data_IF_297963224397
#
_entry.id   IF_297963224397
#
_cell.length_a   1.000
_cell.length_b   1.000
_cell.length_c   1.000
_cell.angle_alpha   90.00
_cell.angle_beta   90.00
_cell.angle_gamma   90.00
#
_symmetry.space_group_name_H-M   'P 1'
#
loop_
_entity.id
_entity.type
_entity.pdbx_description
1 polymer ?
#
# COMPACT_ATOMS: atom_id res chain seq x y z
N UNK A 1 -3.84 26.87 8.25
CA UNK A 1 -4.64 26.50 6.92
C UNK A 1 -6.32 26.55 7.32
N UNK A 2 -7.11 27.24 7.07
CA UNK A 2 -8.58 27.07 7.00
C UNK A 2 -8.91 26.30 6.05
N UNK A 3 -9.68 24.63 6.36
CA UNK A 3 -9.97 23.94 5.69
C UNK A 3 -11.09 24.44 5.01
N UNK A 4 -11.51 24.57 3.74
CA UNK A 4 -12.39 24.30 3.11
C UNK A 4 -13.60 23.61 4.08
N UNK A 5 -14.81 24.32 4.13
CA UNK A 5 -16.09 23.00 4.10
C UNK A 5 -16.45 22.27 2.87
N UNK A 6 -16.87 21.22 3.46
CA UNK A 6 -16.90 19.77 2.44
C UNK A 6 -18.05 20.69 1.22
N UNK A 7 -18.96 21.88 1.43
CA UNK A 7 -19.68 22.53 0.52
C UNK A 7 -19.11 24.26 0.19
N UNK A 8 -17.94 24.17 -0.32
CA UNK A 8 -17.24 25.69 0.03
C UNK A 8 -18.23 26.71 -1.33
N UNK A 9 -18.41 27.79 -0.36
CA UNK A 9 -19.20 28.98 -1.35
C UNK A 9 -18.01 30.29 -1.92
N UNK A 10 -18.41 29.94 -3.23
CA UNK A 10 -17.34 31.21 -3.50
C UNK A 10 -17.76 32.33 -3.16
N UNK A 11 -18.79 32.74 -2.97
CA UNK A 11 -19.58 34.15 -2.41
C UNK A 11 -19.55 34.40 -1.04
N UNK A 12 -19.63 33.43 -0.46
CA UNK A 12 -18.61 33.36 1.03
C UNK A 12 -17.19 34.38 1.21
N UNK A 13 -16.34 33.21 0.52
CA UNK A 13 -14.81 33.33 0.23
C UNK A 13 -14.54 34.73 -0.81
N UNK A 14 -15.38 35.27 -1.16
CA UNK A 14 -15.55 36.80 -2.05
C UNK A 14 -15.93 37.71 -0.82
N UNK A 15 -16.86 37.47 -0.08
CA UNK A 15 -17.33 38.28 1.31
C UNK A 15 -16.18 38.41 2.61
N UNK A 16 -15.00 37.14 2.92
CA UNK A 16 -14.42 37.24 3.72
C UNK A 16 -12.80 38.23 2.91
N UNK A 17 -13.03 38.01 1.41
CA UNK A 17 -11.80 38.82 1.08
C UNK A 17 -12.22 40.34 0.80
N UNK A 18 -13.48 40.67 1.27
CA UNK A 18 -13.75 41.90 0.75
C UNK A 18 -13.40 42.55 2.18
N UNK A 19 -14.06 41.69 3.31
CA UNK A 19 -14.02 42.18 4.70
C UNK A 19 -12.29 42.21 5.04
N UNK A 20 -11.43 41.27 4.47
CA UNK A 20 -10.29 41.51 5.31
C UNK A 20 -9.31 42.66 4.22
N UNK A 21 -9.96 43.06 3.03
CA UNK A 21 -9.22 44.22 2.48
C UNK A 21 -9.47 45.36 3.02
N UNK A 22 -11.10 45.68 3.47
CA UNK A 22 -11.40 46.70 4.63
C UNK A 22 -11.15 46.94 6.01
N UNK A 23 -11.05 45.26 7.05
CA UNK A 23 -10.46 45.98 7.70
C UNK A 23 -8.82 46.26 8.49
N UNK A 24 -7.88 45.75 7.09
CA UNK A 24 -6.32 45.77 6.86
C UNK A 24 -6.01 46.75 6.15
N UNK A 25 -6.61 47.52 5.29
CA UNK A 25 -6.49 48.67 4.67
C UNK A 25 -5.81 48.27 2.83
N UNK A 26 -5.80 46.80 2.53
CA UNK A 26 -5.34 46.36 1.74
C UNK A 26 -6.19 46.04 0.23
N UNK A 27 -5.33 46.33 -0.80
CA UNK A 27 -6.16 45.51 -2.04
C UNK A 27 -6.44 44.49 -1.83
N UNK A 28 -7.83 43.97 -2.69
CA UNK A 28 -8.77 43.35 -2.88
C UNK A 28 -7.99 42.11 -3.41
N UNK A 29 -7.24 42.49 -4.32
CA UNK A 29 -6.43 41.50 -4.86
C UNK A 29 -5.40 40.69 -4.15
N UNK A 30 -4.99 41.52 -3.04
CA UNK A 30 -3.78 41.27 -2.18
C UNK A 30 -4.93 40.10 -0.77
N UNK A 31 -5.58 40.93 -0.45
CA UNK A 31 -6.66 40.24 0.45
C UNK A 31 -7.00 38.73 -0.12
N UNK A 32 -7.64 38.58 -1.75
CA UNK A 32 -7.65 37.27 -2.46
C UNK A 32 -6.88 36.14 -2.18
N UNK A 33 -5.44 36.82 -2.56
CA UNK A 33 -4.20 35.90 -2.80
C UNK A 33 -4.17 35.92 -1.00
N UNK A 34 -4.05 36.67 -0.02
CA UNK A 34 -4.11 36.15 1.26
C UNK A 34 -4.81 34.40 1.60
N UNK A 35 -6.24 34.63 1.20
CA UNK A 35 -7.22 33.83 1.72
C UNK A 35 -7.04 32.64 0.76
N UNK A 36 -6.47 32.75 -0.45
CA UNK A 36 -6.02 31.52 -1.39
C UNK A 36 -5.25 30.91 -0.71
N UNK A 37 -3.81 31.27 -0.17
CA UNK A 37 -2.49 30.98 0.58
C UNK A 37 -3.43 30.04 1.81
N UNK A 38 -4.35 30.69 2.55
CA UNK A 38 -5.05 30.11 3.82
C UNK A 38 -5.04 29.13 3.72
N UNK A 39 -5.72 28.87 2.39
CA UNK A 39 -6.35 26.92 1.97
C UNK A 39 -6.18 26.41 1.10
N UNK A 40 -4.31 26.77 0.94
CA UNK A 40 -3.27 26.39 0.53
C UNK A 40 -3.47 25.90 -1.21
N UNK A 41 -3.80 27.14 -1.90
CA UNK A 41 -4.04 27.34 -3.28
C UNK A 41 -2.84 28.25 -3.40
N UNK A 42 -1.67 28.59 -4.57
CA UNK A 42 -0.85 29.38 -5.02
C UNK A 42 -1.49 30.59 -5.32
N UNK A 43 -3.01 30.82 -5.75
CA UNK A 43 -3.24 32.14 -6.16
C UNK A 43 -4.96 31.69 -6.21
N UNK A 44 -5.41 33.25 -6.03
CA UNK A 44 -7.11 33.03 -5.61
C UNK A 44 -8.01 32.27 -6.93
N UNK A 45 -7.28 32.29 -8.21
CA UNK A 45 -7.79 32.01 -9.46
C UNK A 45 -8.04 30.36 -9.33
N UNK A 46 -6.96 29.96 -8.54
CA UNK A 46 -6.82 28.48 -8.63
C UNK A 46 -7.70 27.92 -7.24
N UNK A 47 -7.98 28.88 -6.29
CA UNK A 47 -9.03 28.60 -5.22
C UNK A 47 -10.36 28.41 -5.93
N UNK A 48 -10.44 29.45 -6.62
CA UNK A 48 -11.82 29.86 -7.36
C UNK A 48 -12.24 28.61 -7.95
N UNK A 49 -11.29 27.78 -8.91
CA UNK A 49 -11.59 26.72 -10.09
C UNK A 49 -11.48 25.64 -8.97
N UNK A 50 -10.81 25.39 -8.10
CA UNK A 50 -11.40 24.29 -6.96
C UNK A 50 -12.60 24.66 -6.63
N UNK A 51 -12.97 25.67 -5.63
CA UNK A 51 -14.40 25.69 -5.43
C UNK A 51 -16.01 25.37 -6.67
N UNK A 52 -15.48 25.76 -7.56
CA UNK A 52 -16.45 25.00 -8.96
C UNK A 52 -16.55 23.85 -9.16
N UNK A 53 -15.01 23.02 -8.75
CA UNK A 53 -15.33 21.80 -9.31
C UNK A 53 -15.93 20.94 -7.91
N UNK A 54 -15.57 21.18 -6.67
CA UNK A 54 -16.59 21.20 -5.19
C UNK A 54 -17.75 21.26 -5.74
N UNK A 55 -18.12 22.20 -5.97
CA UNK A 55 -19.26 22.36 -6.13
C UNK A 55 -20.43 21.94 -7.39
N UNK A 56 -19.72 21.75 -8.74
CA UNK A 56 -20.17 21.34 -9.79
C UNK A 56 -20.36 19.73 -9.84
N UNK A 57 -19.62 19.42 -9.09
CA UNK A 57 -19.04 17.95 -9.03
C UNK A 57 -19.20 17.02 -8.17
N UNK A 58 -19.04 17.60 -6.57
CA UNK A 58 -18.67 16.88 -5.75
C UNK A 58 -17.72 16.81 -5.01
N UNK A 59 -16.33 16.90 -5.58
CA UNK A 59 -15.14 16.90 -5.60
C UNK A 59 -14.34 17.32 -4.72
N UNK A 60 -13.62 16.39 -4.04
CA UNK A 60 -12.23 17.21 -3.05
C UNK A 60 -11.04 16.71 -3.70
N UNK A 61 -10.41 17.72 -4.14
CA UNK A 61 -9.00 17.66 -4.80
C UNK A 61 -7.82 17.17 -3.82
N UNK A 62 -7.09 17.02 -4.34
CA UNK A 62 -5.40 16.65 -3.05
C UNK A 62 -4.59 17.40 -3.20
N UNK A 63 -4.20 18.42 -1.90
CA UNK A 63 -2.94 18.46 -2.21
C UNK A 63 -1.54 18.37 -2.71
N UNK A 64 -1.01 18.95 -3.62
CA UNK A 64 0.65 18.22 -4.21
C UNK A 64 1.56 18.62 -2.35
N UNK A 65 2.18 17.48 -2.36
CA UNK A 65 2.85 17.48 -1.06
C UNK A 65 4.48 17.51 -1.34
N UNK A 66 4.66 16.64 -2.18
CA UNK A 66 6.23 15.86 -2.47
C UNK A 66 6.83 16.71 -3.54
N UNK A 67 8.05 16.73 -3.28
CA UNK A 67 8.61 17.74 -4.35
C UNK A 67 9.18 17.28 -5.55
N UNK A 68 9.46 16.00 -5.33
CA UNK A 68 9.84 14.92 -6.49
C UNK A 68 8.67 15.16 -7.53
N UNK A 69 8.70 15.79 -8.72
CA UNK A 69 8.25 15.70 -10.22
C UNK A 69 7.92 14.27 -10.48
N UNK A 70 9.15 13.24 -10.23
CA UNK A 70 9.09 12.07 -10.94
C UNK A 70 8.10 11.10 -9.64
N UNK A 71 8.09 11.01 -8.67
CA UNK A 71 7.18 10.97 -7.85
C UNK A 71 5.48 11.06 -8.26
N UNK A 72 5.34 12.04 -8.83
CA UNK A 72 3.66 12.19 -9.66
C UNK A 72 4.01 11.56 -11.12
N UNK A 73 4.78 11.82 -11.61
CA UNK A 73 5.36 10.62 -12.76
C UNK A 73 4.89 9.48 -12.58
N UNK A 74 5.37 8.74 -11.62
CA UNK A 74 5.63 7.24 -11.57
C UNK A 74 3.79 7.19 -10.86
N UNK A 75 2.75 8.27 -9.96
CA UNK A 75 1.85 7.66 -9.99
C UNK A 75 0.97 8.25 -11.01
N UNK A 76 1.28 8.86 -12.41
CA UNK A 76 0.26 8.78 -13.38
C UNK A 76 0.45 7.51 -14.18
N UNK A 77 2.31 6.65 -13.91
CA UNK A 77 2.04 5.44 -14.52
C UNK A 77 1.57 4.11 -13.64
N UNK A 78 1.54 4.30 -12.82
CA UNK A 78 0.57 3.42 -11.56
C UNK A 78 -0.88 3.46 -11.76
N UNK A 79 -1.58 5.07 -12.33
CA UNK A 79 -2.56 5.37 -12.82
C UNK A 79 -3.14 4.55 -13.78
N UNK A 80 -2.46 4.74 -14.85
CA UNK A 80 -2.29 4.11 -16.52
C UNK A 80 -2.38 2.58 -16.19
N UNK A 81 -1.34 2.14 -15.75
CA UNK A 81 -1.27 0.54 -15.59
C UNK A 81 -2.54 -0.45 -15.21
N UNK A 82 -3.15 0.44 -13.66
CA UNK A 82 -4.50 -0.07 -13.33
C UNK A 82 -5.69 0.19 -13.84
N UNK A 83 -5.68 1.25 -14.96
CA UNK A 83 -6.73 1.58 -15.92
C UNK A 83 -6.86 0.39 -16.93
N UNK A 84 -5.33 0.29 -17.18
CA UNK A 84 -5.10 -0.73 -18.50
C UNK A 84 -5.46 -2.21 -17.98
N UNK A 85 -5.50 -2.11 -16.86
CA UNK A 85 -5.76 -4.05 -16.23
C UNK A 85 -6.89 -4.06 -15.35
N UNK A 86 -8.03 -2.96 -16.09
CA UNK A 86 -9.41 -3.35 -15.43
C UNK A 86 -9.50 -2.87 -14.39
N UNK A 87 -8.38 -2.58 -13.78
CA UNK A 87 -8.57 -2.38 -12.09
C UNK A 87 -10.31 -1.46 -11.52
N UNK A 88 -10.82 -2.49 -10.55
CA UNK A 88 -12.07 -1.15 -10.30
C UNK A 88 -11.68 0.18 -9.80
N UNK A 89 -12.68 1.03 -10.53
CA UNK A 89 -12.17 2.41 -9.64
C UNK A 89 -11.24 2.94 -10.82
N UNK A 90 -10.47 2.09 -11.47
CA UNK A 90 -9.30 2.95 -12.09
C UNK A 90 -9.15 3.57 -13.37
N UNK A 91 -10.22 3.21 -14.35
CA UNK A 91 -10.28 4.42 -15.62
C UNK A 91 -11.86 5.12 -15.16
N UNK A 92 -12.32 5.36 -13.91
CA UNK A 92 -13.03 6.59 -13.13
C UNK A 92 -12.28 7.79 -13.36
N UNK A 93 -11.10 8.18 -13.11
CA UNK A 93 -10.39 9.58 -13.31
C UNK A 93 -10.25 9.58 -14.42
N UNK A 94 -10.13 8.79 -15.19
CA UNK A 94 -10.51 9.10 -16.79
C UNK A 94 -11.40 9.62 -17.44
N UNK A 95 -12.56 9.20 -17.08
CA UNK A 95 -13.73 9.24 -17.49
C UNK A 95 -14.14 10.77 -16.68
N UNK A 96 -14.22 11.00 -15.99
CA UNK A 96 -14.42 12.04 -15.02
C UNK A 96 -13.15 13.64 -15.76
N UNK A 97 -12.46 12.97 -15.95
CA UNK A 97 -11.65 14.30 -16.80
C UNK A 97 -11.23 14.12 -18.04
N UNK A 98 -12.15 13.40 -18.93
CA UNK A 98 -12.23 13.23 -20.27
C UNK A 98 -10.97 13.32 -20.77
N UNK A 99 -10.30 12.34 -20.03
CA UNK A 99 -8.63 12.06 -20.61
C UNK A 99 -8.83 10.83 -21.13
N UNK A 100 -7.97 10.31 -22.41
CA UNK A 100 -7.43 8.88 -22.98
C UNK A 100 -6.44 8.20 -21.81
N UNK A 101 -6.55 7.05 -22.11
CA UNK A 101 -5.93 6.06 -21.05
C UNK A 101 -4.61 5.77 -22.05
N UNK A 102 -3.87 6.82 -21.83
CA UNK A 102 -2.18 7.12 -22.48
C UNK A 102 -1.67 8.02 -21.28
N UNK A 103 -0.29 7.66 -21.54
CA UNK A 103 0.53 8.64 -20.62
C UNK A 103 0.57 9.93 -20.36
N UNK A 104 0.15 10.57 -21.03
CA UNK A 104 -0.49 12.29 -21.31
C UNK A 104 -1.36 12.52 -20.85
N UNK A 105 -2.33 11.30 -20.98
CA UNK A 105 -3.64 11.61 -20.32
C UNK A 105 -3.42 11.02 -18.67
N UNK A 106 -2.97 10.20 -18.53
CA UNK A 106 -2.36 10.05 -17.03
C UNK A 106 -2.16 11.28 -15.93
N UNK A 107 -1.20 12.09 -16.94
CA UNK A 107 -0.54 12.81 -16.21
C UNK A 107 -1.27 13.62 -16.15
N UNK A 108 -2.48 14.19 -16.94
CA UNK A 108 -3.45 15.11 -17.35
C UNK A 108 -4.24 15.32 -15.76
N UNK A 109 -4.78 13.91 -15.78
CA UNK A 109 -5.77 13.70 -14.48
C UNK A 109 -4.88 13.69 -13.34
N UNK A 110 -3.36 13.21 -13.24
CA UNK A 110 -2.97 13.41 -12.00
C UNK A 110 -3.15 14.86 -11.62
N UNK A 111 -2.28 15.76 -12.87
CA UNK A 111 -2.49 17.37 -12.65
C UNK A 111 -4.10 17.85 -12.01
N UNK A 112 -4.72 17.37 -12.71
CA UNK A 112 -6.60 18.07 -12.38
C UNK A 112 -6.92 17.13 -11.04
N UNK A 113 -6.48 16.38 -10.80
CA UNK A 113 -6.84 15.45 -9.04
C UNK A 113 -5.80 16.27 -8.19
N UNK A 114 -5.25 17.27 -8.12
CA UNK A 114 -3.99 18.31 -7.71
C UNK A 114 -4.82 19.92 -7.98
N UNK A 115 -5.70 19.95 -8.46
CA UNK A 115 -6.22 21.09 -9.15
C UNK A 115 -5.51 22.04 -9.90
N UNK A 116 -4.85 21.41 -10.86
CA UNK A 116 -4.06 22.20 -11.69
C UNK A 116 -4.62 21.51 -13.43
N UNK A 117 -4.48 22.89 -14.31
CA UNK A 117 -5.14 22.46 -15.39
C UNK A 117 -4.22 22.02 -16.09
N UNK A 118 -2.96 21.64 -16.17
CA UNK A 118 -2.09 20.69 -16.78
C UNK A 118 -0.90 20.24 -15.78
N UNK A 119 -0.38 19.18 -16.95
CA UNK A 119 1.00 18.44 -15.88
C UNK A 119 1.84 19.68 -16.07
N UNK A 120 2.34 20.40 -17.06
CA UNK A 120 3.01 21.72 -16.98
C UNK A 120 3.04 22.53 -15.92
N UNK A 121 1.75 22.55 -15.29
CA UNK A 121 1.43 23.68 -14.10
C UNK A 121 1.90 22.96 -12.89
N UNK A 122 1.05 21.59 -12.60
CA UNK A 122 1.59 20.61 -11.77
C UNK A 122 3.12 20.74 -11.42
N UNK A 123 3.86 20.54 -12.31
CA UNK A 123 5.29 20.35 -12.43
C UNK A 123 6.13 21.43 -11.69
N UNK A 124 5.58 22.98 -12.65
CA UNK A 124 6.03 24.24 -11.80
C UNK A 124 5.92 24.46 -10.39
N UNK A 125 4.44 24.60 -9.99
CA UNK A 125 4.21 24.22 -8.44
C UNK A 125 4.90 23.28 -7.26
N UNK A 126 4.95 21.62 -8.08
CA UNK A 126 6.21 21.02 -7.10
C UNK A 126 7.19 21.47 -6.65
N UNK A 127 8.19 21.99 -7.92
CA UNK A 127 9.69 22.54 -7.60
C UNK A 127 9.33 23.70 -6.87
N UNK A 128 8.07 24.26 -7.10
CA UNK A 128 8.52 25.79 -6.06
C UNK A 128 7.63 25.45 -4.19
N UNK A 129 7.21 23.93 -4.02
CA UNK A 129 7.47 23.44 -2.53
C UNK A 129 8.82 23.57 -1.84
N UNK A 130 10.11 23.65 -2.73
CA UNK A 130 11.21 23.43 -1.30
C UNK A 130 10.90 24.80 -0.59
N UNK A 131 10.41 25.74 -0.99
CA UNK A 131 10.57 27.03 0.09
C UNK A 131 9.32 27.72 -0.10
N UNK A 132 8.32 26.54 -0.11
CA UNK A 132 6.72 27.17 0.12
C UNK A 132 6.14 26.63 1.30
N UNK A 133 6.32 27.44 1.82
CA UNK A 133 5.07 28.01 3.68
C UNK A 133 4.58 27.36 2.89
N UNK A 134 3.45 26.67 2.58
CA UNK A 134 2.56 25.46 3.00
C UNK A 134 1.90 24.55 3.77
N UNK A 135 1.60 24.59 4.59
CA UNK A 135 1.23 24.32 6.16
C UNK A 135 1.45 23.03 5.77
N UNK A 136 0.56 21.62 4.81
CA UNK A 136 0.10 20.51 4.49
C UNK A 136 1.58 19.89 4.33
N UNK A 137 2.27 20.64 3.39
CA UNK A 137 3.56 20.19 2.93
C UNK A 137 4.32 20.45 3.93
N UNK A 138 4.61 21.24 4.54
CA UNK A 138 5.58 21.25 6.00
C UNK A 138 5.17 20.56 7.01
N UNK A 139 3.76 19.89 7.22
CA UNK A 139 3.26 19.26 7.97
C UNK A 139 3.98 17.67 7.66
N UNK A 140 3.83 16.98 6.35
CA UNK A 140 4.29 16.14 5.58
C UNK A 140 5.42 15.88 5.47
N UNK A 141 6.56 17.27 5.63
CA UNK A 141 8.29 16.87 5.84
C UNK A 141 8.45 16.62 7.14
N UNK A 142 7.82 17.20 8.42
CA UNK A 142 8.12 16.64 9.81
C UNK A 142 7.70 14.85 9.92
N UNK A 143 6.61 14.54 9.33
CA UNK A 143 6.31 13.13 9.47
C UNK A 143 7.74 12.34 8.22
N UNK A 144 8.24 12.60 7.37
CA UNK A 144 9.14 11.87 6.87
C UNK A 144 10.26 11.56 7.66
N UNK A 145 10.95 13.01 7.87
CA UNK A 145 11.82 13.61 8.78
C UNK A 145 11.95 12.64 10.73
N UNK A 146 10.09 12.20 10.95
CA UNK A 146 10.14 11.56 11.85
C UNK A 146 10.61 12.69 13.16
N UNK A 147 9.94 13.76 13.04
CA UNK A 147 9.74 14.98 13.75
C UNK A 147 8.75 15.46 14.41
N UNK A 148 8.15 14.33 15.60
CA UNK A 148 6.84 14.52 16.03
C UNK A 148 6.57 16.51 16.67
N UNK A 149 8.28 16.45 17.32
CA UNK A 149 7.81 18.18 17.93
C UNK A 149 7.45 19.44 16.66
N UNK A 150 7.67 19.44 15.79
CA UNK A 150 7.44 19.77 14.58
C UNK A 150 6.00 19.70 13.71
N UNK A 151 5.67 18.31 13.86
CA UNK A 151 4.36 18.24 13.67
C UNK A 151 3.53 18.52 14.30
N UNK A 152 3.44 18.64 15.95
CA UNK A 152 2.71 19.07 17.11
C UNK A 152 2.22 20.49 16.80
N UNK A 153 3.37 21.75 16.76
CA UNK A 153 3.98 23.00 16.50
C UNK A 153 2.44 22.96 15.46
N UNK A 154 3.12 22.25 14.09
CA UNK A 154 2.28 22.61 13.09
C UNK A 154 0.27 22.62 13.44
N UNK A 155 0.25 21.31 13.78
CA UNK A 155 -1.58 21.03 14.23
C UNK A 155 -1.83 22.21 15.18
N UNK A 156 -0.90 22.76 15.93
CA UNK A 156 -1.09 23.56 17.15
C UNK A 156 -1.81 25.18 16.20
N UNK A 157 -0.67 25.31 15.01
CA UNK A 157 -1.04 26.51 14.51
C UNK A 157 -1.89 26.68 13.35
N UNK A 158 -2.42 25.36 12.83
CA UNK A 158 -3.15 24.83 11.92
C UNK A 158 -4.19 23.89 11.66
N UNK A 159 -5.05 23.58 12.98
CA UNK A 159 -5.07 22.56 13.36
C UNK A 159 -6.02 22.05 12.56
N UNK A 160 -6.94 22.32 11.41
CA UNK A 160 -7.40 21.69 9.69
C UNK A 160 -6.17 20.95 9.23
N UNK A 161 -5.16 21.17 9.59
CA UNK A 161 -4.34 20.15 8.58
C UNK A 161 -4.51 18.84 8.85
N UNK A 162 -4.94 18.34 10.39
CA UNK A 162 -5.75 17.08 10.54
C UNK A 162 -6.71 16.51 9.34
N UNK A 163 -7.43 17.28 8.94
CA UNK A 163 -8.60 17.08 8.11
C UNK A 163 -7.77 16.81 6.48
N UNK A 164 -6.84 17.69 6.01
CA UNK A 164 -6.36 17.50 4.86
C UNK A 164 -5.69 16.80 4.44
N UNK A 165 -6.09 16.56 3.21
CA UNK A 165 -5.62 15.43 2.21
C UNK A 165 -4.69 15.94 1.37
N UNK A 166 -3.80 14.88 0.97
CA UNK A 166 -2.65 14.78 -0.11
C UNK A 166 -3.00 13.96 -0.67
N UNK A 167 -1.83 13.55 -2.09
CA UNK A 167 -1.87 12.41 -2.88
C UNK A 167 -2.74 11.53 -2.62
N UNK A 168 -3.43 10.84 -3.36
CA UNK A 168 -4.36 9.82 -2.92
C UNK A 168 -5.58 10.00 -2.26
N UNK A 169 -5.40 11.18 -1.43
CA UNK A 169 -6.86 11.50 -0.93
C UNK A 169 -6.18 10.79 0.57
N UNK A 170 -4.93 10.45 0.88
CA UNK A 170 -4.49 10.23 1.73
C UNK A 170 -3.96 11.33 3.02
N UNK A 171 -4.06 11.54 4.46
CA UNK A 171 -4.37 12.22 4.96
C UNK A 171 -2.93 12.49 6.08
N UNK A 172 -2.47 12.96 6.98
CA UNK A 172 -1.49 13.04 7.47
C UNK A 172 -1.39 11.68 8.49
N UNK A 173 -2.15 10.91 9.14
CA UNK A 173 -2.01 9.66 9.48
C UNK A 173 -2.14 8.60 8.94
N UNK A 174 -2.56 8.64 7.62
CA UNK A 174 -2.79 8.13 6.56
C UNK A 174 -0.95 7.57 6.62
N UNK A 175 -0.42 8.56 6.12
CA UNK A 175 0.97 8.75 5.94
C UNK A 175 2.02 8.80 7.10
N UNK A 176 1.92 8.99 8.10
CA UNK A 176 2.31 8.80 9.23
C UNK A 176 2.44 7.23 9.78
N UNK A 177 1.45 6.20 9.05
CA UNK A 177 1.07 5.19 9.57
C UNK A 177 2.25 4.33 8.74
N UNK A 178 3.03 5.07 7.57
CA UNK A 178 4.26 4.36 6.96
C UNK A 178 5.53 5.03 7.34
N UNK A 179 5.52 5.65 8.25
CA UNK A 179 6.96 6.03 9.22
C UNK A 179 7.64 4.83 9.92
N UNK A 180 6.44 3.99 10.33
CA UNK A 180 7.23 2.78 11.44
C UNK A 180 6.75 4.13 12.93
N UNK A 181 6.64 5.18 12.88
CA UNK A 181 6.69 6.00 14.20
C UNK A 181 5.23 6.19 14.93
N UNK A 182 5.16 5.29 16.20
CA UNK A 182 4.05 5.65 16.65
C UNK A 182 3.15 6.89 17.05
N UNK A 183 4.61 7.71 17.53
CA UNK A 183 4.39 9.02 18.45
C UNK A 183 3.71 9.64 17.30
N UNK A 184 3.86 9.82 15.99
CA UNK A 184 3.02 10.79 14.97
C UNK A 184 1.92 10.59 15.01
N UNK A 185 1.57 9.13 14.67
CA UNK A 185 0.29 8.77 14.34
C UNK A 185 -0.34 9.17 16.09
N UNK A 186 -0.23 8.93 17.53
CA UNK A 186 -0.62 9.56 18.36
C UNK A 186 -0.66 10.75 18.41
N UNK A 187 0.21 11.65 18.37
CA UNK A 187 -0.17 13.36 18.12
C UNK A 187 -1.22 13.18 17.01
N UNK A 188 -1.26 12.63 15.46
CA UNK A 188 -2.17 13.48 15.14
C UNK A 188 -3.75 12.63 15.10
N UNK A 189 -3.99 11.33 16.26
CA UNK A 189 -4.98 11.06 16.63
C UNK A 189 -5.53 12.36 17.93
N UNK A 190 -4.72 12.14 18.86
CA UNK A 190 -4.74 13.11 19.87
C UNK A 190 -5.69 14.39 19.59
N UNK A 191 -4.89 15.10 18.05
CA UNK A 191 -5.12 15.97 17.48
C UNK A 191 -6.77 15.55 16.93
N UNK A 192 -7.57 14.79 17.15
CA UNK A 192 -8.99 14.04 15.99
C UNK A 192 -8.62 13.95 15.01
N UNK A 193 -7.26 12.99 14.42
CA UNK A 193 -7.52 12.64 13.14
C UNK A 193 -8.32 11.27 12.87
N UNK A 194 -9.45 10.85 11.68
CA UNK A 194 -9.77 10.14 11.66
C UNK A 194 -9.78 9.17 11.29
N UNK A 195 -9.24 7.47 12.13
CA UNK A 195 -8.83 6.63 12.08
C UNK A 195 -9.40 5.41 11.16
N UNK A 196 -10.90 5.97 11.19
CA UNK A 196 -11.52 5.09 9.74
C UNK A 196 -11.06 6.10 8.77
N UNK A 197 -10.81 7.08 8.41
CA UNK A 197 -10.66 7.33 6.96
C UNK A 197 -9.81 7.06 5.95
N UNK A 198 -10.03 6.51 4.85
CA UNK A 198 -10.04 5.78 3.49
C UNK A 198 -9.23 6.94 2.31
N UNK A 199 -7.96 6.16 1.91
CA UNK A 199 -7.95 6.99 0.59
C UNK A 199 -8.81 6.58 -0.56
N UNK A 200 -8.39 7.15 -1.70
CA UNK A 200 -8.96 6.88 -2.44
C UNK A 200 -9.47 5.26 -2.86
N UNK A 201 -8.64 4.81 -2.72
CA UNK A 201 -8.62 3.52 -2.74
C UNK A 201 -8.94 2.54 -1.89
N UNK A 202 -9.70 3.02 -0.73
CA UNK A 202 -10.71 2.45 0.51
C UNK A 202 -9.31 2.42 1.47
N UNK A 203 -8.33 2.52 1.27
CA UNK A 203 -6.97 1.87 2.10
C UNK A 203 -7.00 3.01 3.35
N UNK A 204 -7.39 2.38 4.71
CA UNK A 204 -7.00 3.26 5.84
C UNK A 204 -5.91 3.07 6.65
N UNK A 205 -5.76 3.88 7.85
CA UNK A 205 -4.68 3.35 8.55
C UNK A 205 -4.59 2.16 8.94
N UNK A 206 -5.54 1.29 9.37
CA UNK A 206 -5.56 0.07 9.83
C UNK A 206 -4.87 -0.84 8.59
N UNK A 207 -5.32 -0.74 7.45
CA UNK A 207 -4.66 -1.21 5.97
C UNK A 207 -3.16 -1.13 6.25
N UNK A 208 -2.60 0.04 6.27
CA UNK A 208 -1.54 0.99 6.31
C UNK A 208 -0.88 0.21 7.63
N UNK A 209 -1.33 0.01 8.84
CA UNK A 209 -0.46 -0.91 9.76
C UNK A 209 -0.44 -2.57 9.64
N UNK A 210 -1.20 -3.24 8.98
CA UNK A 210 -1.72 -4.18 8.25
C UNK A 210 -0.29 -4.72 7.84
N UNK A 211 -0.12 -3.73 6.27
CA UNK A 211 0.65 -4.21 5.18
C UNK A 211 2.22 -3.94 5.74
N UNK A 212 2.23 -3.14 6.84
CA UNK A 212 3.62 -2.93 7.60
C UNK A 212 3.92 -3.44 8.79
N UNK A 213 3.45 -4.42 9.21
CA UNK A 213 3.31 -5.35 10.09
C UNK A 213 3.48 -4.58 11.42
N UNK A 214 2.61 -3.59 11.45
CA UNK A 214 2.79 -2.52 13.06
C UNK A 214 1.79 -3.01 13.88
N UNK A 215 1.86 -4.18 14.90
CA UNK A 215 0.79 -4.73 16.34
C UNK A 215 0.48 -3.40 16.86
N UNK A 216 1.60 -2.40 16.91
CA UNK A 216 1.55 -1.70 18.28
C UNK A 216 0.74 -0.59 17.57
N UNK A 217 0.83 -0.03 16.50
CA UNK A 217 0.00 0.70 15.71
C UNK A 217 -1.17 0.48 15.59
N UNK A 218 -1.59 -0.93 15.46
CA UNK A 218 -2.76 -1.67 15.18
C UNK A 218 -3.43 -1.34 16.50
N UNK A 219 -3.02 -1.76 17.13
CA UNK A 219 -3.64 -1.59 19.01
C UNK A 219 -4.03 0.04 19.74
N UNK A 220 -3.13 1.00 18.69
CA UNK A 220 -3.31 2.47 18.67
C UNK A 220 -4.42 2.81 18.16
N UNK A 221 -4.58 2.23 17.19
CA UNK A 221 -5.88 2.76 15.94
C UNK A 221 -6.94 1.68 17.09
N UNK A 222 -6.84 0.70 16.98
CA UNK A 222 -8.10 0.15 17.29
C UNK A 222 -8.57 0.78 18.92
N UNK A 223 -7.76 1.18 19.71
CA UNK A 223 -8.04 1.65 21.26
C UNK A 223 -8.86 3.48 20.45
N UNK A 224 -8.76 3.51 19.77
CA UNK A 224 -9.02 5.22 18.99
C UNK A 224 -10.46 4.87 17.96
N UNK A 225 -10.91 3.62 18.26
CA UNK A 225 -12.28 3.15 17.49
C UNK A 225 -12.15 2.86 15.98
N UNK A 226 -11.07 2.62 15.15
CA UNK A 226 -10.47 2.36 14.04
C UNK A 226 -11.38 0.97 13.11
N UNK A 227 -11.96 0.69 12.13
CA UNK A 227 -12.78 -0.41 11.59
C UNK A 227 -12.32 -1.30 11.12
N UNK A 228 -11.75 -2.26 11.42
CA UNK A 228 -11.47 -3.30 10.84
C UNK A 228 -12.39 -4.31 9.85
N UNK A 229 -13.42 -4.43 9.82
CA UNK A 229 -13.83 -4.90 8.40
C UNK A 229 -14.37 -4.14 7.02
N UNK A 230 -13.23 -2.81 6.91
CA UNK A 230 -13.54 -2.14 5.95
C UNK A 230 -12.51 -2.84 4.49
N UNK A 231 -13.12 -2.99 3.67
CA UNK A 231 -12.65 -3.21 2.34
C UNK A 231 -11.85 -2.51 1.41
N UNK A 232 -10.29 -2.66 1.02
CA UNK A 232 -10.00 -1.46 0.39
C UNK A 232 -9.17 -2.71 -1.16
N UNK A 233 -9.50 -1.28 -2.48
CA UNK A 233 -8.82 -1.79 -3.38
C UNK A 233 -10.34 -3.02 -4.37
N UNK A 234 -11.63 -2.78 -3.73
CA UNK A 234 -12.49 -3.92 -4.58
C UNK A 234 -12.77 -4.78 -2.92
N UNK A 235 -13.77 -5.66 -3.31
CA UNK A 235 -13.90 -6.43 -2.48
C UNK A 235 -13.47 -7.32 -1.82
N UNK A 236 -13.75 -7.61 -0.55
CA UNK A 236 -12.81 -8.60 0.58
C UNK A 236 -11.02 -8.15 0.56
N UNK A 237 -10.57 -7.33 0.41
CA UNK A 237 -9.56 -6.72 0.84
C UNK A 237 -9.16 -5.68 2.30
N UNK A 238 -9.89 -6.65 3.09
CA UNK A 238 -9.66 -6.50 4.26
C UNK A 238 -8.41 -6.21 4.99
N UNK A 239 -8.25 -5.34 6.52
CA UNK A 239 -6.82 -4.96 7.18
C UNK A 239 -6.27 -6.92 7.70
N UNK A 240 -7.01 -7.70 7.73
CA UNK A 240 -6.55 -8.96 7.92
C UNK A 240 -6.32 -9.85 6.90
N UNK A 241 -7.21 -9.51 5.81
CA UNK A 241 -6.89 -10.21 4.48
C UNK A 241 -4.91 -9.86 4.06
N UNK A 242 -5.15 -8.05 3.99
CA UNK A 242 -3.85 -7.76 3.93
C UNK A 242 -3.02 -8.32 4.54
N UNK A 243 -2.50 -8.47 5.62
CA UNK A 243 -1.45 -8.84 6.89
C UNK A 243 -1.62 -10.39 6.24
N UNK A 244 -2.35 -11.37 6.19
CA UNK A 244 -2.18 -12.53 5.61
C UNK A 244 -1.59 -12.92 4.42
N UNK A 245 -2.06 -11.98 3.34
CA UNK A 245 -1.51 -12.42 2.18
C UNK A 245 0.22 -11.79 1.98
N UNK A 246 0.42 -10.72 2.93
CA UNK A 246 1.67 -10.39 3.03
C UNK A 246 3.00 -11.62 3.91
N UNK A 247 1.92 -12.19 4.56
CA UNK A 247 2.83 -13.16 6.01
C UNK A 247 2.99 -12.35 6.97
N UNK A 248 2.25 -11.72 7.21
CA UNK A 248 2.33 -10.73 8.64
C UNK A 248 1.55 -10.88 9.90
N UNK A 249 1.82 -11.85 10.04
CA UNK A 249 1.46 -12.69 10.87
C UNK A 249 1.20 -12.13 12.44
N UNK A 250 2.27 -11.55 13.02
CA UNK A 250 1.78 -10.24 14.32
C UNK A 250 0.18 -9.25 14.07
N UNK A 251 0.27 -8.83 12.99
CA UNK A 251 -0.75 -8.35 12.83
C UNK A 251 -1.70 -8.91 11.62
N UNK A 252 -1.69 -10.06 11.65
CA UNK A 252 -3.06 -11.22 11.07
C UNK A 252 -3.64 -11.31 12.49
N UNK A 253 -2.77 -11.75 13.61
CA UNK A 253 -3.03 -12.25 14.82
C UNK A 253 -3.55 -11.04 15.55
N UNK A 254 -3.44 -9.95 15.74
CA UNK A 254 -4.04 -8.91 16.28
C UNK A 254 -5.25 -8.90 15.36
N UNK A 255 -5.20 -8.71 14.43
CA UNK A 255 -6.54 -8.35 13.88
C UNK A 255 -7.96 -9.96 13.61
N UNK A 256 -7.35 -10.51 13.73
CA UNK A 256 -8.21 -11.65 14.39
C UNK A 256 -9.12 -12.04 15.39
N UNK A 257 -8.61 -11.41 16.22
CA UNK A 257 -9.09 -11.04 17.80
C UNK A 257 -10.47 -9.91 17.27
N UNK A 258 -10.75 -8.86 16.72
CA UNK A 258 -11.04 -7.85 16.39
C UNK A 258 -11.96 -7.78 15.07
N UNK A 259 -11.88 -8.62 14.20
CA UNK A 259 -12.32 -8.81 13.06
C UNK A 259 -12.90 -10.08 12.42
N UNK A 260 -14.20 -10.42 12.14
CA UNK A 260 -15.00 -11.20 11.46
C UNK A 260 -14.05 -11.81 10.28
N UNK A 261 -13.10 -12.67 10.12
CA UNK A 261 -12.63 -13.87 9.38
C UNK A 261 -13.65 -13.98 8.30
N UNK A 262 -13.40 -13.45 7.05
CA UNK A 262 -13.79 -14.25 5.86
C UNK A 262 -14.00 -15.57 5.49
N UNK A 263 -14.72 -16.00 5.45
CA UNK A 263 -14.82 -17.84 4.98
C UNK A 263 -14.89 -18.01 3.70
N UNK A 264 -13.36 -18.00 3.51
CA UNK A 264 -12.56 -18.28 2.37
C UNK A 264 -11.39 -19.30 2.39
N UNK A 265 -10.78 -20.11 2.18
CA UNK A 265 -10.11 -21.21 1.95
C UNK A 265 -8.83 -20.70 1.86
N UNK A 266 -8.25 -19.96 1.31
CA UNK A 266 -7.00 -18.64 1.73
C UNK A 266 -7.01 -18.20 2.74
N UNK A 267 -7.95 -17.87 3.33
CA UNK A 267 -7.94 -16.57 4.98
C UNK A 267 -8.00 -17.65 5.75
N UNK A 268 -8.69 -19.20 5.94
CA UNK A 268 -8.66 -19.79 6.91
C UNK A 268 -6.95 -20.69 7.33
N UNK A 269 -6.76 -20.99 5.67
CA UNK A 269 -5.15 -21.73 5.56
C UNK A 269 -4.40 -20.79 6.34
N UNK A 270 -4.42 -19.52 5.60
CA UNK A 270 -3.58 -18.26 6.42
C UNK A 270 -3.51 -18.06 8.20
N UNK A 271 -4.75 -18.41 8.24
CA UNK A 271 -4.91 -18.36 9.78
C UNK A 271 -4.93 -19.40 10.66
N UNK A 272 -4.33 -20.68 10.02
CA UNK A 272 -4.24 -22.18 10.20
C UNK A 272 -5.51 -22.46 10.60
N UNK A 273 -6.54 -22.51 10.91
CA UNK A 273 -7.80 -22.67 10.98
C UNK A 273 -8.39 -24.15 10.00
N UNK A 274 -8.24 -25.03 11.02
CA UNK A 274 -7.77 -26.71 10.20
C UNK A 274 -9.46 -26.79 10.38
N UNK A 275 -10.49 -26.60 11.13
CA UNK A 275 -11.81 -27.12 11.39
C UNK A 275 -12.57 -26.57 9.61
N UNK A 276 -12.11 -24.97 9.89
CA UNK A 276 -12.92 -24.11 8.65
C UNK A 276 -11.75 -24.94 7.06
N UNK A 277 -10.71 -25.14 7.30
CA UNK A 277 -10.25 -25.87 6.17
C UNK A 277 -10.62 -27.16 5.05
N UNK A 278 -11.03 -27.49 6.41
CA UNK A 278 -12.08 -29.00 6.46
C UNK A 278 -13.06 -28.90 5.73
N UNK A 279 -13.75 -28.20 6.49
CA UNK A 279 -15.42 -27.57 6.10
C UNK A 279 -15.61 -27.00 4.71
N UNK A 280 -14.45 -25.95 4.26
CA UNK A 280 -14.65 -25.24 3.46
C UNK A 280 -14.05 -26.41 1.47
N UNK A 281 -12.88 -27.02 2.09
CA UNK A 281 -12.88 -28.07 1.15
C UNK A 281 -13.82 -29.44 1.06
N UNK A 282 -14.99 -29.92 1.95
CA UNK A 282 -15.82 -30.60 1.47
C UNK A 282 -17.29 -30.09 1.08
N UNK A 283 -17.66 -28.50 1.30
CA UNK A 283 -18.44 -27.81 1.16
C UNK A 283 -18.53 -27.59 -0.55
N UNK A 284 -17.19 -27.44 -1.13
CA UNK A 284 -16.83 -26.40 -2.28
C UNK A 284 -16.97 -24.89 -2.11
N UNK A 285 -17.18 -24.62 -0.93
CA UNK A 285 -17.76 -23.05 -0.54
C UNK A 285 -16.39 -22.34 -0.50
N UNK A 286 -15.28 -22.73 -1.10
CA UNK A 286 -14.02 -22.16 -1.19
C UNK A 286 -13.58 -21.03 -1.68
N UNK A 287 -14.97 -20.09 -2.22
CA UNK A 287 -14.99 -18.55 -2.47
C UNK A 287 -13.91 -17.53 -2.27
N UNK A 288 -13.41 -16.44 -3.27
CA UNK A 288 -12.53 -15.87 -3.69
C UNK A 288 -12.56 -14.06 -3.02
N UNK A 289 -12.33 -13.77 -2.34
CA UNK A 289 -12.05 -12.43 -2.44
C UNK A 289 -10.63 -11.96 -2.87
N UNK A 290 -11.06 -11.32 -4.03
CA UNK A 290 -9.67 -11.05 -5.20
C UNK A 290 -9.64 -9.50 -5.29
N UNK A 291 -10.52 -8.59 -5.19
CA UNK A 291 -10.09 -7.32 -5.17
C UNK A 291 -8.78 -6.77 -4.82
N UNK A 292 -8.23 -7.22 -3.60
CA UNK A 292 -6.79 -6.69 -3.05
C UNK A 292 -6.00 -7.01 -3.94
N UNK A 293 -5.89 -8.23 -5.01
CA UNK A 293 -4.63 -9.07 -5.69
C UNK A 293 -4.66 -8.07 -6.93
N UNK A 294 -5.27 -7.12 -7.45
CA UNK A 294 -4.86 -6.59 -8.58
C UNK A 294 -3.76 -5.50 -8.10
N UNK A 295 -2.29 -5.63 -8.58
CA UNK A 295 -1.73 -5.18 -7.88
C UNK A 295 -1.53 -4.04 -8.80
N UNK A 296 -0.21 -3.47 -7.87
CA UNK A 296 0.30 -1.55 -8.24
C UNK A 296 0.89 -2.23 -9.58
N UNK A 297 1.09 -1.11 -10.62
CA UNK A 297 2.06 -1.01 -11.38
C UNK A 297 3.46 -1.47 -11.16
N UNK A 298 4.00 -2.75 -11.68
CA UNK A 298 4.71 -3.35 -11.40
C UNK A 298 5.04 -5.09 -11.18
N UNK A 299 3.97 -5.44 -11.18
CA UNK A 299 3.44 -6.45 -10.63
C UNK A 299 3.20 -7.03 -12.12
N UNK A 300 3.17 -8.36 -12.41
CA UNK A 300 2.96 -9.48 -13.64
C UNK A 300 1.50 -9.15 -13.36
N UNK A 301 0.66 -9.59 -14.67
CA UNK A 301 -1.21 -9.68 -14.12
C UNK A 301 -1.55 -11.07 -14.01
N UNK A 302 -1.87 -10.83 -12.59
CA UNK A 302 -2.14 -12.29 -12.34
C UNK A 302 -4.02 -11.90 -12.29
N UNK A 303 -4.39 -13.00 -13.02
CA UNK A 303 -6.24 -13.50 -13.58
C UNK A 303 -6.08 -14.34 -12.84
N UNK A 304 -6.43 -14.65 -11.27
CA UNK A 304 -7.23 -15.37 -10.37
C UNK A 304 -8.11 -15.72 -10.90
N UNK A 305 -8.25 -17.43 -10.82
CA UNK A 305 -9.61 -18.26 -11.36
C UNK A 305 -10.23 -18.60 -10.24
N UNK A 306 -11.79 -19.29 -10.25
CA UNK A 306 -12.12 -19.74 -9.12
C UNK A 306 -12.49 -21.43 -9.26
N UNK A 307 -10.78 -21.56 -10.29
CA UNK A 307 -10.81 -23.15 -9.86
C UNK A 307 -10.53 -23.80 -8.47
N UNK A 308 -11.05 -24.50 -8.12
CA UNK A 308 -11.06 -25.08 -6.71
C UNK A 308 -9.32 -25.53 -6.36
N UNK A 309 -8.72 -26.24 -7.74
CA UNK A 309 -7.34 -26.47 -7.79
C UNK A 309 -6.49 -25.47 -7.41
N UNK A 310 -6.97 -24.20 -8.24
CA UNK A 310 -6.31 -22.77 -7.93
C UNK A 310 -6.17 -22.58 -6.24
N UNK A 311 -7.33 -22.29 -6.47
CA UNK A 311 -7.73 -21.85 -4.50
C UNK A 311 -7.47 -22.57 -3.38
N UNK A 312 -7.17 -24.09 -3.70
CA UNK A 312 -6.13 -24.91 -3.08
C UNK A 312 -4.73 -24.87 -2.72
N UNK A 313 -4.01 -24.36 -4.46
CA UNK A 313 -3.18 -24.03 -4.20
C UNK A 313 -2.30 -22.65 -3.64
N UNK A 314 -3.48 -21.95 -3.79
CA UNK A 314 -3.09 -20.22 -3.32
C UNK A 314 -3.26 -20.49 -1.52
N UNK A 315 -4.15 -21.52 -1.28
CA UNK A 315 -4.27 -21.53 0.25
C UNK A 315 -2.76 -22.25 1.01
N UNK A 316 -2.34 -22.99 0.01
CA UNK A 316 -0.97 -23.32 0.14
C UNK A 316 -0.01 -22.23 0.76
N UNK A 317 0.64 -21.78 -0.11
CA UNK A 317 1.21 -20.54 -0.21
C UNK A 317 0.83 -19.33 0.41
N UNK A 318 -0.83 -19.44 1.04
CA UNK A 318 -1.09 -18.57 2.19
C UNK A 318 -0.77 -19.16 3.25
N UNK A 319 -0.99 -20.28 3.77
CA UNK A 319 -0.32 -21.33 5.00
C UNK A 319 1.32 -21.36 5.27
N UNK A 320 2.09 -21.24 3.91
CA UNK A 320 2.95 -20.82 4.28
C UNK A 320 4.09 -19.77 4.43
N UNK A 321 3.11 -18.87 4.05
CA UNK A 321 3.89 -17.45 4.51
C UNK A 321 3.39 -17.12 5.88
N UNK A 322 2.54 -17.49 6.53
CA UNK A 322 1.96 -17.45 7.47
C UNK A 322 2.22 -18.50 8.49
N UNK A 323 3.66 -19.20 8.28
CA UNK A 323 4.26 -20.85 9.17
C UNK A 323 2.77 -21.21 9.70
N UNK A 324 2.32 -21.92 9.07
CA UNK A 324 1.36 -22.88 9.27
C UNK A 324 1.28 -24.33 8.74
N UNK A 325 2.21 -24.59 9.83
CA UNK A 325 2.35 -26.10 9.32
C UNK A 325 1.63 -26.99 9.43
N UNK A 326 0.42 -27.35 10.25
CA UNK A 326 -0.85 -27.92 10.39
C UNK A 326 -1.50 -27.69 9.01
N UNK A 327 -1.69 -26.45 8.71
CA UNK A 327 -2.88 -26.34 7.32
C UNK A 327 -1.48 -26.76 6.24
N UNK A 328 -0.56 -26.64 6.04
CA UNK A 328 0.09 -27.40 4.88
C UNK A 328 0.13 -28.64 4.88
N UNK A 329 0.04 -29.45 5.50
CA UNK A 329 0.38 -31.26 5.91
C UNK A 329 -1.12 -31.44 5.12
N UNK A 330 -2.59 -30.45 6.08
CA UNK A 330 -3.89 -30.73 5.78
C UNK A 330 -4.22 -30.19 4.18
N UNK A 331 -3.62 -29.01 3.42
CA UNK A 331 -3.88 -28.85 2.34
C UNK A 331 -3.15 -29.95 1.36
N UNK A 332 -2.17 -30.50 1.48
CA UNK A 332 -1.39 -31.35 0.66
C UNK A 332 -1.69 -32.54 0.89
N UNK A 333 -2.50 -33.12 1.81
CA UNK A 333 -3.33 -34.38 1.78
C UNK A 333 -4.23 -34.17 1.35
N UNK A 334 -4.74 -32.78 1.30
CA UNK A 334 -6.15 -32.84 0.32
C UNK A 334 -5.92 -32.08 -1.22
N UNK A 335 -4.69 -32.98 -1.68
CA UNK A 335 -4.28 -32.53 -2.53
C UNK A 335 -3.87 -31.36 -3.28
N UNK A 336 -3.81 -30.43 -2.80
CA UNK A 336 -2.88 -29.33 -3.34
C UNK A 336 -1.53 -29.58 -3.41
N UNK A 337 -1.31 -28.44 -4.76
CA UNK A 337 0.44 -29.09 -5.51
C UNK A 337 1.22 -28.33 -4.70
N UNK A 338 2.62 -29.45 -4.42
CA UNK A 338 3.41 -28.60 -3.10
C UNK A 338 4.47 -27.73 -3.90
N UNK A 339 4.62 -27.89 -5.81
CA UNK A 339 5.38 -26.70 -6.66
C UNK A 339 4.54 -25.97 -7.31
N UNK A 340 2.85 -26.09 -6.82
CA UNK A 340 2.32 -24.88 -7.96
C UNK A 340 2.39 -23.45 -7.81
N UNK A 341 3.42 -22.72 -8.58
CA UNK A 341 3.57 -21.30 -8.96
C UNK A 341 2.38 -20.53 -9.42
N UNK A 342 1.30 -20.45 -8.10
CA UNK A 342 0.08 -19.92 -8.84
C UNK A 342 0.45 -17.91 -8.59
N UNK A 343 1.30 -17.96 -7.95
CA UNK A 343 1.40 -16.20 -7.70
C UNK A 343 2.89 -15.91 -7.29
N UNK A 344 3.90 -15.58 -7.87
CA UNK A 344 5.29 -14.75 -7.65
C UNK A 344 5.56 -16.01 -6.81
N UNK A 345 5.86 -17.65 -7.18
CA UNK A 345 6.14 -18.48 -6.76
C UNK A 345 5.35 -19.69 -6.05
N UNK A 346 6.17 -20.55 -5.64
CA UNK A 346 5.74 -21.27 -4.81
C UNK A 346 5.68 -21.48 -3.79
N UNK A 347 4.56 -22.19 -2.82
CA UNK A 347 4.78 -21.98 -1.63
C UNK A 347 6.52 -22.28 -0.79
N UNK A 348 7.25 -22.78 -1.18
CA UNK A 348 8.33 -23.13 -0.64
C UNK A 348 9.00 -21.21 -0.83
N UNK A 349 9.18 -20.56 -2.06
CA UNK A 349 9.59 -19.60 -2.47
C UNK A 349 9.12 -18.60 -1.20
N UNK A 350 7.85 -18.56 -0.97
CA UNK A 350 7.17 -17.83 0.09
C UNK A 350 7.09 -18.02 1.26
N UNK A 351 7.57 -18.96 2.11
CA UNK A 351 7.84 -19.44 3.16
C UNK A 351 9.67 -19.03 3.51
N UNK A 352 10.35 -18.89 2.14
CA UNK A 352 11.73 -18.61 2.35
C UNK A 352 12.32 -17.72 2.27
N UNK A 353 11.17 -16.48 1.29
CA UNK A 353 11.64 -15.43 0.98
C UNK A 353 10.98 -14.55 2.52
N UNK A 354 10.01 -15.03 3.11
CA UNK A 354 9.29 -14.40 4.89
C UNK A 354 10.36 -15.11 5.85
N UNK A 355 11.54 -16.29 5.53
CA UNK A 355 12.01 -16.81 6.43
C UNK A 355 11.66 -17.93 7.60
N UNK A 356 10.45 -18.69 7.30
CA UNK A 356 9.37 -19.37 7.90
C UNK A 356 9.91 -20.78 8.01
N UNK A 357 10.94 -20.67 8.82
CA UNK A 357 11.99 -21.99 8.70
C UNK A 357 11.33 -23.75 8.88
N UNK A 358 10.06 -23.29 9.74
CA UNK A 358 9.03 -24.82 9.79
C UNK A 358 8.56 -25.10 8.75
N UNK A 359 7.90 -23.55 8.35
CA UNK A 359 7.23 -24.45 6.93
C UNK A 359 7.72 -24.58 5.57
N UNK A 360 9.57 -24.27 5.57
CA UNK A 360 10.43 -24.76 4.63
C UNK A 360 10.90 -25.75 5.15
N UNK A 361 10.87 -26.58 5.96
CA UNK A 361 11.06 -27.91 6.42
C UNK A 361 10.36 -28.58 6.23
N UNK A 362 8.73 -28.15 6.63
CA UNK A 362 7.30 -29.16 6.46
C UNK A 362 7.39 -29.14 4.62
N UNK A 363 7.61 -28.50 4.10
CA UNK A 363 7.68 -28.53 2.68
C UNK A 363 8.57 -29.29 1.96
N UNK A 364 9.60 -28.84 2.56
CA UNK A 364 10.89 -30.17 1.95
C UNK A 364 10.40 -31.48 2.33
N UNK A 365 10.02 -31.74 3.48
CA UNK A 365 9.35 -32.92 4.06
C UNK A 365 8.26 -33.46 2.93
N UNK A 366 7.30 -32.65 2.62
CA UNK A 366 6.07 -32.70 1.65
C UNK A 366 6.99 -32.99 0.07
N UNK A 367 7.57 -33.04 0.02
CA UNK A 367 8.48 -33.20 -1.34
C UNK A 367 8.59 -31.63 -2.32
N UNK A 368 8.69 -30.61 -1.84
CA UNK A 368 8.85 -29.45 -2.68
C UNK A 368 10.05 -29.54 -3.54
N UNK A 369 9.99 -29.53 -4.70
CA UNK A 369 11.56 -29.02 -5.13
C UNK A 369 12.13 -28.21 -4.75
N UNK A 370 13.71 -27.90 -4.44
CA UNK A 370 13.98 -26.79 -3.66
C UNK A 370 14.84 -25.86 -4.90
N UNK A 371 15.04 -26.39 -5.92
CA UNK A 371 15.73 -25.77 -7.18
C UNK A 371 14.34 -25.35 -8.12
N UNK A 372 13.24 -25.01 -7.53
CA UNK A 372 12.07 -24.91 -8.68
C UNK A 372 12.45 -23.08 -9.30
N UNK A 373 12.24 -22.96 -10.29
CA UNK A 373 12.26 -21.63 -10.84
C UNK A 373 10.83 -20.92 -11.30
N UNK A 374 10.85 -19.91 -10.32
CA UNK A 374 9.35 -19.38 -10.33
C UNK A 374 9.60 -18.29 -10.48
N UNK A 375 8.31 -17.89 -10.95
CA UNK A 375 7.64 -16.36 -11.79
C UNK A 375 8.34 -15.43 -10.70
N UNK A 376 8.29 -15.69 -9.90
CA UNK A 376 8.49 -14.43 -9.06
C UNK A 376 8.38 -12.72 -9.15
N UNK A 377 6.94 -12.51 -9.68
CA UNK A 377 6.97 -11.40 -10.21
C UNK A 377 6.90 -11.38 -11.84
N UNK A 378 6.94 -12.01 -12.75
CA UNK A 378 7.19 -12.07 -14.02
C UNK A 378 8.74 -11.55 -14.55
N UNK A 379 8.50 -11.43 -16.05
CA UNK A 379 9.79 -11.01 -16.50
C UNK A 379 10.16 -9.56 -15.94
N UNK A 380 9.77 -8.51 -15.45
CA UNK A 380 10.25 -7.78 -14.64
C UNK A 380 10.87 -7.61 -13.29
N UNK A 381 10.39 -8.78 -12.24
CA UNK A 381 10.89 -9.13 -11.10
C UNK A 381 11.49 -10.42 -11.22
N UNK A 382 12.08 -10.67 -11.47
CA UNK A 382 12.69 -12.14 -11.07
C UNK A 382 12.12 -13.43 -11.45
N UNK A 383 12.01 -13.62 -13.03
CA UNK A 383 11.41 -14.61 -13.26
C UNK A 383 13.19 -15.57 -13.37
N UNK A 384 12.50 -16.99 -13.43
CA UNK A 384 13.87 -18.03 -12.70
C UNK A 384 14.59 -17.75 -11.47
N UNK A 385 13.77 -17.48 -10.15
CA UNK A 385 13.97 -17.26 -9.07
C UNK A 385 13.47 -18.45 -8.05
N UNK A 386 14.94 -18.66 -7.44
CA UNK A 386 14.78 -20.19 -6.63
C UNK A 386 14.39 -19.73 -5.17
N UNK A 387 13.97 -20.48 -4.49
CA UNK A 387 13.60 -20.13 -2.84
C UNK A 387 15.47 -19.72 -2.17
N UNK A 388 16.34 -20.24 -2.65
CA UNK A 388 17.41 -19.91 -2.12
C UNK A 388 17.88 -18.21 -2.42
N UNK A 389 17.86 -17.89 -3.53
CA UNK A 389 17.87 -16.52 -3.80
C UNK A 389 16.92 -15.50 -2.86
N UNK A 390 15.62 -16.11 -2.32
CA UNK A 390 14.44 -15.28 -1.82
C UNK A 390 14.97 -15.35 -0.02
N UNK A 391 15.53 -16.38 -0.30
CA UNK A 391 16.28 -16.33 1.56
C UNK A 391 17.12 -15.90 1.22
N UNK A 392 18.20 -15.74 0.62
CA UNK A 392 19.69 -14.90 0.45
C UNK A 392 19.26 -13.17 0.49
N UNK A 393 18.53 -12.80 -0.33
CA UNK A 393 18.06 -11.58 -0.18
C UNK A 393 17.50 -11.27 0.71
N UNK A 394 17.21 -11.41 1.46
CA UNK A 394 16.10 -11.36 2.74
C UNK A 394 16.69 -11.49 4.33
N UNK A 395 18.43 -12.34 4.19
CA UNK A 395 19.02 -12.51 4.93
C UNK A 395 18.82 -14.04 5.97
N UNK A 396 18.10 -14.76 5.91
CA UNK A 396 17.37 -15.63 6.53
C UNK A 396 18.19 -16.73 6.56
N UNK A 397 19.32 -17.23 7.57
CA UNK A 397 20.58 -17.76 7.72
C UNK A 397 19.79 -19.34 7.89
N UNK A 398 19.08 -19.11 8.93
CA UNK A 398 18.61 -20.58 8.98
C UNK A 398 17.78 -21.41 7.93
N UNK A 399 16.94 -20.45 7.36
CA UNK A 399 16.11 -21.41 6.21
C UNK A 399 17.21 -21.27 5.02
N UNK A 400 18.61 -20.70 4.18
CA UNK A 400 19.38 -20.79 3.85
C UNK A 400 20.16 -22.17 4.21
N UNK A 401 20.31 -22.23 5.98
CA UNK A 401 21.24 -23.94 5.77
C UNK A 401 20.28 -24.87 5.16
N UNK A 402 18.88 -24.71 5.73
CA UNK A 402 17.91 -25.70 5.62
C UNK A 402 18.04 -26.13 4.02
N UNK A 403 17.46 -25.05 2.90
CA UNK A 403 17.68 -25.27 1.44
C UNK A 403 19.12 -26.02 1.43
N UNK A 404 20.05 -24.94 1.64
CA UNK A 404 21.64 -26.14 0.89
C UNK A 404 21.12 -27.52 1.86
N UNK A 405 20.77 -27.39 3.07
CA UNK A 405 20.96 -29.63 3.52
C UNK A 405 20.20 -30.15 2.34
N UNK A 406 19.47 -29.35 1.97
CA UNK A 406 18.11 -30.30 0.77
C UNK A 406 18.51 -30.17 -0.72
N UNK A 407 19.96 -30.09 -1.02
CA UNK A 407 20.28 -29.87 -2.25
C UNK A 407 20.00 -29.01 -3.10
N UNK A 408 19.65 -27.30 -2.48
CA UNK A 408 19.47 -26.32 -3.17
C UNK A 408 20.71 -25.94 -4.22
N UNK A 409 20.74 -25.80 -5.42
CA UNK A 409 21.98 -25.21 -6.18
C UNK A 409 22.75 -24.06 -5.94
N UNK A 410 23.77 -23.47 -5.56
CA UNK A 410 24.21 -22.37 -5.23
C UNK A 410 24.91 -21.73 -6.53
N UNK A 411 24.39 -22.10 -7.84
CA UNK A 411 24.96 -21.47 -9.10
C UNK A 411 23.82 -21.27 -9.83
N UNK A 412 22.26 -21.18 -9.15
CA UNK A 412 21.09 -21.07 -10.06
C UNK A 412 21.44 -19.74 -10.41
N UNK A 413 20.75 -19.20 -11.26
CA UNK A 413 20.88 -17.91 -12.18
C UNK A 413 19.35 -17.14 -11.94
N UNK A 414 19.11 -16.03 -12.08
CA UNK A 414 18.06 -15.79 -12.36
C UNK A 414 17.83 -14.99 -13.68
N UNK A 415 16.69 -14.92 -14.08
CA UNK A 415 16.81 -14.82 -16.02
C UNK A 415 17.04 -13.01 -15.76
N UNK A 416 17.31 -12.38 -15.23
CA UNK A 416 16.99 -11.26 -15.49
C UNK A 416 18.68 -10.33 -15.46
N UNK A 417 18.83 -11.02 -13.99
CA UNK A 417 19.79 -10.14 -13.70
C UNK A 417 21.36 -11.11 -13.70
N UNK A 418 20.80 -12.26 -14.59
CA UNK A 418 21.82 -13.44 -14.47
C UNK A 418 22.75 -13.64 -13.38
N UNK A 419 22.10 -13.48 -12.26
CA UNK A 419 22.70 -12.98 -10.43
C UNK A 419 22.18 -14.47 -10.11
N UNK A 420 23.06 -15.02 -9.03
CA UNK A 420 23.20 -16.30 -8.13
C UNK A 420 22.81 -15.71 -6.86
N UNK A 421 22.34 -16.60 -6.13
CA UNK A 421 22.21 -16.20 -4.68
C UNK A 421 22.82 -15.28 -3.99
N UNK A 422 24.36 -15.98 -3.98
CA UNK A 422 25.12 -15.23 -3.44
C UNK A 422 25.06 -13.86 -3.89
N UNK A 423 25.14 -13.28 -5.15
CA UNK A 423 24.80 -11.97 -5.83
C UNK A 423 23.70 -11.07 -4.85
N UNK A 424 22.40 -11.90 -5.05
CA UNK A 424 20.68 -11.66 -4.01
C UNK A 424 21.53 -11.16 -2.70
N UNK A 425 22.64 -12.05 -1.77
CA UNK A 425 22.49 -11.92 -0.75
C UNK A 425 23.24 -9.93 -0.75
N UNK A 426 24.34 -10.46 -1.16
CA UNK A 426 25.15 -8.95 -1.57
C UNK A 426 25.14 -7.53 -1.51
N UNK A 427 23.61 -7.80 -2.53
CA UNK A 427 22.16 -6.75 -3.09
C UNK A 427 21.51 -6.10 -1.67
N UNK A 428 20.92 -7.73 -0.92
CA UNK A 428 20.40 -7.56 -0.27
C UNK A 428 21.39 -7.17 1.68
N UNK A 429 22.30 -6.37 0.87
CA UNK A 429 23.63 -6.52 2.57
C UNK A 429 23.38 -7.36 3.50
N UNK A 430 23.38 -8.46 2.91
CA UNK A 430 23.30 -9.49 3.78
C UNK A 430 25.03 -10.37 4.08
N UNK A 431 26.05 -9.78 4.35
CA UNK A 431 27.35 -10.58 4.36
C UNK A 431 27.27 -12.07 5.25
N UNK A 432 26.30 -12.28 5.77
CA UNK A 432 26.37 -13.26 6.53
C UNK A 432 25.88 -14.07 5.88
N UNK A 433 24.77 -14.57 4.80
CA UNK A 433 24.11 -15.03 4.14
C UNK A 433 25.16 -14.98 2.86
N UNK A 434 25.49 -13.89 2.27
CA UNK A 434 26.74 -13.85 1.27
C UNK A 434 28.07 -15.16 1.86
N UNK A 435 28.26 -14.99 2.76
CA UNK A 435 29.98 -16.03 3.32
C UNK A 435 29.63 -17.30 3.25
N UNK A 436 27.91 -17.52 3.89
CA UNK A 436 27.22 -18.92 3.64
C UNK A 436 27.50 -19.37 2.99
N UNK A 437 27.02 -18.80 1.68
CA UNK A 437 26.97 -19.58 0.47
C UNK A 437 28.18 -19.46 -0.08
N UNK A 438 29.07 -18.68 -0.28
CA UNK A 438 30.59 -18.64 -0.42
C UNK A 438 31.46 -19.72 0.04
N UNK A 439 31.01 -20.46 1.24
CA UNK A 439 32.25 -21.49 1.39
C UNK A 439 31.82 -22.93 1.59
N UNK A 440 30.91 -22.95 0.63
CA UNK A 440 30.37 -24.38 -0.10
C UNK A 440 30.59 -24.85 -1.60
#
# INVERSE_FOLDING_TARGET
>A
MGTLPAKPSLDQLRKRAKDLARAEGVKLAEAQFRIARDHGFPSWPKLQAYVRRVTEHGETLQHPYHQDVEYYAGRALGLLASAEDDTPGAKEPFDRWGQPLTRDGARAVVAREHGFGSWKALRGHVKSLVDSGEPFARAYRAIEARDPERLETLLGEFPGLVDARGTNGNDLLGMAGATHDERLSRILLDHGADPARGNVHGWTPVHQAAYSNLPLLLDLLLRHGAPVDVSARGDGGTPLVVALFWGHREAAETLAKHSRAPGNLRVAAGLGDIDAIEELLTSGRGGAHRGFYRPHSGFPRWQPTDDPVEVRNEALAWAARNNRVDALRTLVARGAEVDADVYRGTALAWAAAQGRIDAVRTLLDLGADVNHRGTFGGPSHGEGVTALHLAAQSGHLDVLRALVENGADLGARDAIWDATPETWAEVGEHPAARDLLRTR
#
